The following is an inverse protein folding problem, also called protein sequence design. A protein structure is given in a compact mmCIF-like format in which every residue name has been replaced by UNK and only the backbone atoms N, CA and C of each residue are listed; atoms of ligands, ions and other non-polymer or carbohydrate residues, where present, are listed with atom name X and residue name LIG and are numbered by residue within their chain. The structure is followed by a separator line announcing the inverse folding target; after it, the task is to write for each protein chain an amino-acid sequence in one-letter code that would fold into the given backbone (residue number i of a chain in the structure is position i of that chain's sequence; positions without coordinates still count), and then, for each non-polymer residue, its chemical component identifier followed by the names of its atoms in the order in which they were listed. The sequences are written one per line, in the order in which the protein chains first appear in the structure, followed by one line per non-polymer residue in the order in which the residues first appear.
data_IF_643098589782
#
_entry.id   IF_643098589782
#
_cell.length_a   1.000
_cell.length_b   1.000
_cell.length_c   1.000
_cell.angle_alpha   90.00
_cell.angle_beta   90.00
_cell.angle_gamma   90.00
#
_symmetry.space_group_name_H-M   'P 1'
#
loop_
_entity.id
_entity.type
_entity.pdbx_description
1 polymer ?
#
# COMPACT_ATOMS: atom_id res chain seq x y z
N UNK A 1 -12.82 -20.50 3.50
CA UNK A 1 -13.24 -18.65 3.26
C UNK A 1 -11.83 -18.68 2.57
N UNK A 2 -11.53 -18.03 1.77
CA UNK A 2 -10.28 -17.63 1.08
C UNK A 2 -10.20 -16.17 1.61
N UNK A 3 -9.18 -16.89 2.93
CA UNK A 3 -8.58 -15.23 3.28
C UNK A 3 -7.46 -14.22 2.24
N UNK A 4 -8.33 -13.46 2.36
CA UNK A 4 -7.23 -12.66 1.17
C UNK A 4 -6.14 -11.73 2.19
N UNK A 5 -5.02 -11.72 1.67
CA UNK A 5 -4.02 -11.51 3.09
C UNK A 5 -4.12 -9.55 2.38
N UNK A 6 -4.59 -9.59 3.32
CA UNK A 6 -4.84 -7.75 3.13
C UNK A 6 -3.70 -6.73 4.55
N UNK A 7 -3.25 -7.99 4.90
CA UNK A 7 -1.96 -6.78 5.87
C UNK A 7 -0.58 -7.36 4.92
N UNK A 8 -0.51 -5.78 4.77
CA UNK A 8 0.69 -5.39 4.00
C UNK A 8 1.63 -4.52 4.70
N UNK A 9 2.99 -4.94 5.08
CA UNK A 9 4.33 -3.95 5.29
C UNK A 9 4.25 -2.80 4.71
N UNK A 10 3.94 -1.52 5.23
CA UNK A 10 4.38 -0.10 4.40
C UNK A 10 5.13 0.30 5.37
N UNK A 11 6.80 0.74 4.40
CA UNK A 11 8.14 0.88 4.86
C UNK A 11 8.48 2.38 4.24
N UNK A 12 8.13 3.79 4.78
CA UNK A 12 8.55 4.86 4.98
C UNK A 12 10.16 5.14 4.44
N UNK A 13 10.36 5.38 3.06
CA UNK A 13 11.13 6.05 2.37
C UNK A 13 12.32 6.94 3.12
N UNK A 14 11.10 8.23 3.95
CA UNK A 14 12.12 8.84 4.64
C UNK A 14 12.04 8.45 5.99
N UNK A 15 11.99 7.63 6.73
CA UNK A 15 12.29 7.71 8.15
C UNK A 15 12.76 5.86 8.49
N UNK A 16 12.87 4.97 7.56
CA UNK A 16 12.91 3.72 7.49
C UNK A 16 11.82 2.98 8.74
N UNK A 17 10.87 3.77 8.49
CA UNK A 17 9.40 3.36 9.70
C UNK A 17 8.66 1.81 8.77
N UNK A 18 8.56 1.10 9.67
CA UNK A 18 7.48 0.14 8.78
C UNK A 18 6.60 0.05 9.52
N UNK A 19 5.24 0.01 8.91
CA UNK A 19 3.90 0.30 9.74
C UNK A 19 3.32 -1.15 8.66
N UNK A 20 2.91 -2.04 9.33
CA UNK A 20 1.61 -2.64 9.06
C UNK A 20 0.52 -2.55 9.11
N UNK A 21 -0.33 -2.04 8.13
CA UNK A 21 -1.59 -1.99 7.79
C UNK A 21 -2.29 -2.81 7.00
N UNK A 22 -3.45 -2.74 7.35
CA UNK A 22 -4.72 -3.87 6.34
C UNK A 22 -5.25 -2.75 4.98
N UNK A 23 -5.13 -2.74 4.30
CA UNK A 23 -5.40 -2.73 3.39
C UNK A 23 -6.52 -3.41 2.62
N UNK A 24 -7.84 -2.22 2.53
CA UNK A 24 -9.34 -2.34 2.32
C UNK A 24 -8.71 -3.29 0.86
N UNK A 25 -9.76 -3.75 1.17
CA UNK A 25 -9.93 -4.67 -0.42
C UNK A 25 -11.26 -3.65 -1.55
N UNK A 26 -11.77 -3.01 -1.02
CA UNK A 26 -12.90 -2.30 -1.69
C UNK A 26 -12.23 -0.73 -2.20
N UNK A 27 -11.13 -0.45 -2.03
CA UNK A 27 -10.43 0.97 -1.66
C UNK A 27 -8.80 1.03 -1.94
N UNK A 28 -7.83 1.94 -2.79
CA UNK A 28 -6.99 1.99 -3.00
C UNK A 28 -6.44 3.39 -2.42
N UNK A 29 -5.15 2.84 -1.49
CA UNK A 29 -4.97 3.85 -0.50
C UNK A 29 -3.74 4.70 -1.43
N UNK A 30 -4.31 5.85 -1.65
CA UNK A 30 -3.42 7.27 -2.75
C UNK A 30 -2.53 7.61 -1.50
N UNK A 31 -2.76 8.19 -0.48
CA UNK A 31 -1.94 8.80 0.50
C UNK A 31 -1.54 8.34 1.56
N UNK A 32 -0.64 7.91 1.97
CA UNK A 32 -0.17 7.72 3.38
C UNK A 32 0.04 8.39 3.99
N UNK A 33 0.00 8.73 5.46
CA UNK A 33 0.55 9.55 6.42
C UNK A 33 1.61 8.78 7.51
N UNK A 34 2.81 9.03 7.16
CA UNK A 34 3.47 7.75 8.38
C UNK A 34 3.38 8.16 9.82
N UNK A 35 2.86 7.73 10.51
CA UNK A 35 2.82 7.44 11.89
C UNK A 35 4.09 8.43 12.83
N UNK A 36 5.35 7.78 12.06
CA UNK A 36 6.38 8.05 12.89
C UNK A 36 7.05 9.86 12.28
N UNK A 37 6.86 9.99 11.81
CA UNK A 37 7.09 11.25 10.84
C UNK A 37 6.45 12.27 10.32
N UNK A 38 5.31 12.10 10.00
CA UNK A 38 4.21 12.71 9.96
C UNK A 38 4.50 12.97 8.42
N UNK A 39 4.94 12.62 7.21
CA UNK A 39 5.44 12.81 6.26
C UNK A 39 4.15 11.86 5.62
N UNK A 40 3.27 12.90 4.32
CA UNK A 40 2.53 12.47 3.71
C UNK A 40 3.10 11.90 2.21
N UNK A 41 3.09 10.47 2.31
CA UNK A 41 3.84 9.52 1.46
C UNK A 41 2.95 9.24 0.08
N UNK A 42 3.10 9.75 -1.22
CA UNK A 42 3.01 9.63 -2.15
C UNK A 42 2.93 8.53 -3.49
N UNK A 43 2.40 7.62 -3.86
CA UNK A 43 2.99 6.29 -4.95
C UNK A 43 4.00 7.15 -5.79
N UNK A 44 4.69 5.97 -6.40
CA UNK A 44 5.55 6.82 -7.42
C UNK A 44 4.78 6.34 -8.68
N UNK A 45 5.20 7.36 -10.07
CA UNK A 45 4.37 7.75 -11.26
C UNK A 45 4.84 5.72 -11.27
N UNK A 46 3.51 5.38 -12.09
CA UNK A 46 3.68 4.11 -12.60
C UNK A 46 2.67 3.06 -11.70
N UNK A 47 2.62 3.37 -10.44
CA UNK A 47 1.78 2.74 -8.85
C UNK A 47 0.36 2.95 -9.16
N UNK A 48 -0.82 2.29 -8.37
CA UNK A 48 -1.83 2.50 -7.95
C UNK A 48 -1.97 3.21 -6.81
N UNK A 49 -1.12 2.76 -5.80
CA UNK A 49 -1.19 2.57 -4.52
C UNK A 49 -0.15 2.79 -3.53
N UNK A 50 0.29 3.19 -2.50
CA UNK A 50 1.04 3.73 -1.64
C UNK A 50 1.66 2.00 -1.57
N UNK A 51 0.77 0.88 -1.23
CA UNK A 51 1.48 -0.16 -1.30
C UNK A 51 1.57 -0.78 -2.72
N UNK A 52 1.28 -0.34 -3.64
CA UNK A 52 2.28 -1.26 -4.72
C UNK A 52 3.94 -0.53 -4.53
N UNK A 53 4.02 0.67 -4.50
CA UNK A 53 5.00 1.13 -4.44
C UNK A 53 6.35 1.12 -2.94
N UNK A 54 5.43 0.82 -1.57
CA UNK A 54 6.42 1.08 -0.93
C UNK A 54 5.44 -0.64 0.28
N UNK A 55 4.88 -1.17 -0.17
CA UNK A 55 4.13 -1.89 0.39
C UNK A 55 5.07 -3.31 0.68
N UNK A 56 4.99 -4.36 1.32
CA UNK A 56 5.32 -6.05 1.20
C UNK A 56 4.62 -6.45 0.08
N UNK A 57 3.47 -6.57 -0.18
CA UNK A 57 2.62 -7.09 -0.80
C UNK A 57 1.26 -6.34 -1.80
N UNK A 58 1.53 -6.11 -3.11
CA UNK A 58 0.63 -5.75 -4.00
C UNK A 58 -0.71 -5.38 -3.70
N UNK A 59 -1.60 -4.78 -3.62
CA UNK A 59 -2.74 -4.47 -3.45
C UNK A 59 -3.66 -5.57 -3.77
N UNK A 60 -4.75 -5.71 -3.21
CA UNK A 60 -5.79 -6.92 -3.53
C UNK A 60 -6.13 -6.96 -4.96
N UNK A 61 -6.84 -5.82 -5.79
CA UNK A 61 -6.82 -5.52 -7.38
C UNK A 61 -5.78 -5.81 -8.13
N UNK A 62 -4.63 -5.57 -7.81
CA UNK A 62 -3.60 -5.77 -8.75
C UNK A 62 -3.33 -7.88 -8.76
N UNK A 63 -3.39 -8.57 -7.23
CA UNK A 63 -3.26 -9.61 -7.33
C UNK A 63 -4.69 -10.48 -7.87
N UNK A 64 -5.60 -10.01 -8.11
CA UNK A 64 -7.29 -9.95 -9.41
C UNK A 64 -6.66 -9.75 -10.21
N UNK A 65 -5.55 -9.23 -10.95
CA UNK A 65 -5.21 -9.19 -12.71
C UNK A 65 -6.45 -8.12 -12.90
N UNK A 66 -6.94 -6.91 -12.25
CA UNK A 66 -8.07 -6.04 -12.80
C UNK A 66 -8.09 -4.84 -12.65
N UNK A 67 -6.76 -4.52 -12.44
CA UNK A 67 -6.29 -2.92 -13.05
C UNK A 67 -4.86 -2.69 -13.19
N UNK A 68 -4.22 -2.39 -14.75
CA UNK A 68 -4.65 -1.22 -15.58
C UNK A 68 -4.92 -1.60 -17.02
N UNK A 69 -5.76 -1.25 -17.77
CA UNK A 69 -5.86 -1.20 -19.04
C UNK A 69 -6.77 0.15 -18.56
#
# INVERSE_FOLDING_TARGET
MTERRVISELTCPSCGHVSAETMPTDACQFFYDCKRCGVRLKPKAGDCCVYCSYGTVPCPPMQAGNCCG
#
